data_IF_771992646717
#
_entry.id   IF_771992646717
#
_cell.length_a   1.000
_cell.length_b   1.000
_cell.length_c   1.000
_cell.angle_alpha   90.00
_cell.angle_beta   90.00
_cell.angle_gamma   90.00
#
_symmetry.space_group_name_H-M   'P 1'
#
loop_
_entity.id
_entity.type
_entity.pdbx_description
1 polymer ?
#
# COMPACT_ATOMS: atom_id res chain seq x y z
N UNK A 1 13.72 1.17 10.36
CA UNK A 1 13.49 -0.38 10.38
C UNK A 1 11.95 -0.79 10.70
N UNK A 2 11.27 -1.38 10.29
CA UNK A 2 9.97 -1.94 10.08
C UNK A 2 9.89 -2.40 11.78
N UNK A 3 8.54 -3.32 11.48
CA UNK A 3 8.62 -4.22 12.88
C UNK A 3 8.12 -3.45 14.33
N UNK A 4 8.11 -2.55 13.97
CA UNK A 4 7.20 -1.77 15.26
C UNK A 4 6.17 -2.60 16.10
N UNK A 5 6.65 -2.61 17.47
CA UNK A 5 5.44 -4.05 18.09
C UNK A 5 6.30 -5.01 18.13
N UNK A 6 7.29 -5.24 17.29
CA UNK A 6 7.64 -6.61 17.74
C UNK A 6 9.33 -6.94 17.55
N UNK A 7 9.63 -6.54 18.98
CA UNK A 7 11.10 -6.20 19.44
C UNK A 7 11.63 -7.23 19.50
N UNK A 8 10.91 -8.90 19.34
CA UNK A 8 12.45 -9.47 19.25
C UNK A 8 12.94 -9.36 17.96
N UNK A 9 11.92 -10.20 16.63
CA UNK A 9 12.27 -9.65 15.21
C UNK A 9 13.11 -8.40 14.84
N UNK A 10 12.78 -7.30 15.53
CA UNK A 10 13.65 -6.42 15.17
C UNK A 10 14.95 -6.13 16.01
N UNK A 11 15.14 -6.81 17.42
CA UNK A 11 16.27 -6.90 17.58
C UNK A 11 17.06 -8.33 16.82
N UNK A 12 16.70 -9.17 16.32
CA UNK A 12 17.01 -10.12 15.83
C UNK A 12 17.96 -9.50 14.32
N UNK A 13 17.00 -9.12 13.76
CA UNK A 13 17.04 -8.46 12.27
C UNK A 13 18.83 -7.81 12.86
N UNK A 14 18.62 -6.37 13.50
CA UNK A 14 20.37 -5.91 13.73
C UNK A 14 21.04 -6.72 14.95
N UNK A 15 20.94 -7.76 15.14
CA UNK A 15 21.98 -8.15 15.50
C UNK A 15 23.00 -9.08 14.15
N UNK A 16 21.60 -9.94 13.24
CA UNK A 16 22.58 -10.42 12.13
C UNK A 16 23.16 -9.16 11.45
N UNK A 17 22.48 -8.01 11.22
CA UNK A 17 22.86 -7.40 10.03
C UNK A 17 24.16 -7.35 10.76
N UNK A 18 24.07 -6.47 12.39
CA UNK A 18 25.85 -6.09 12.98
C UNK A 18 26.69 -7.04 12.88
N UNK A 19 26.51 -8.88 12.81
CA UNK A 19 27.56 -9.52 12.69
C UNK A 19 27.97 -9.85 11.64
N UNK A 20 27.16 -10.10 9.83
CA UNK A 20 27.85 -9.03 8.80
C UNK A 20 28.69 -7.95 8.09
N UNK A 21 27.96 -6.78 9.23
CA UNK A 21 28.65 -6.02 8.81
C UNK A 21 30.16 -5.42 8.99
N UNK A 22 29.89 -6.22 10.69
CA UNK A 22 31.56 -6.23 11.05
C UNK A 22 32.48 -7.82 10.21
N UNK A 23 32.12 -8.59 9.40
CA UNK A 23 32.68 -9.44 8.66
C UNK A 23 33.25 -8.54 7.25
N UNK A 24 32.27 -8.23 7.57
CA UNK A 24 32.31 -7.05 5.79
C UNK A 24 33.58 -5.71 6.10
N UNK A 25 34.03 -5.90 7.53
CA UNK A 25 35.09 -4.62 8.19
C UNK A 25 34.42 -3.24 8.25
N UNK A 26 33.27 -3.75 9.27
CA UNK A 26 32.53 -2.30 10.23
C UNK A 26 33.38 -2.62 11.15
N UNK A 27 34.14 -1.38 11.66
CA UNK A 27 34.76 -1.16 13.02
C UNK A 27 34.15 -0.48 14.12
N UNK A 28 32.82 0.63 13.19
CA UNK A 28 32.70 1.29 14.63
C UNK A 28 30.54 1.20 14.09
N UNK A 29 29.90 1.00 15.27
CA UNK A 29 28.60 0.97 14.75
C UNK A 29 27.54 2.09 16.41
N UNK A 30 26.59 2.91 15.60
CA UNK A 30 25.70 3.65 16.67
C UNK A 30 24.96 2.34 17.24
N UNK A 31 24.72 1.69 17.92
CA UNK A 31 23.47 0.75 18.49
C UNK A 31 22.63 0.96 20.14
N UNK A 32 21.46 0.42 20.22
CA UNK A 32 20.53 0.69 21.27
C UNK A 32 21.38 -0.27 22.76
N UNK A 33 21.79 -0.11 23.32
CA UNK A 33 22.62 -0.67 24.81
C UNK A 33 21.78 -1.50 25.22
N UNK A 34 20.45 -1.30 25.15
CA UNK A 34 19.29 -2.23 25.44
C UNK A 34 18.88 -3.60 25.02
N UNK A 35 19.74 -3.96 23.52
CA UNK A 35 19.29 -4.89 22.31
C UNK A 35 19.75 -6.17 23.74
N UNK A 36 19.29 -6.91 23.82
CA UNK A 36 19.23 -8.42 24.43
C UNK A 36 19.31 -9.84 23.58
N UNK A 37 19.12 -9.39 22.48
CA UNK A 37 19.13 -10.76 21.78
C UNK A 37 20.48 -10.84 21.05
N UNK A 38 21.87 -11.45 20.71
CA UNK A 38 22.72 -11.57 20.33
C UNK A 38 22.61 -12.77 18.43
N UNK A 39 23.31 -12.66 17.75
CA UNK A 39 23.62 -13.66 16.93
C UNK A 39 23.60 -15.01 16.69
N UNK A 40 24.20 -15.36 18.10
CA UNK A 40 24.48 -16.56 18.88
C UNK A 40 23.34 -17.05 19.45
N UNK A 41 22.25 -16.53 19.79
CA UNK A 41 21.41 -16.51 20.79
C UNK A 41 20.02 -16.62 20.26
N UNK A 42 19.79 -16.46 18.56
CA UNK A 42 18.91 -16.88 17.69
C UNK A 42 18.76 -18.19 17.54
N UNK A 43 17.56 -18.95 17.02
CA UNK A 43 17.85 -20.22 17.24
C UNK A 43 17.86 -20.42 15.51
N UNK A 44 18.29 -21.43 14.91
CA UNK A 44 18.62 -21.96 13.93
C UNK A 44 18.06 -21.70 12.48
N UNK A 45 16.66 -22.15 13.02
CA UNK A 45 15.35 -22.04 11.74
C UNK A 45 15.10 -20.80 11.79
N UNK A 46 14.95 -20.18 12.84
CA UNK A 46 14.63 -18.35 12.54
C UNK A 46 15.83 -17.41 12.46
N UNK A 47 17.32 -17.79 12.71
CA UNK A 47 18.16 -16.72 11.96
C UNK A 47 18.49 -17.62 10.61
N UNK A 48 18.26 -18.38 10.02
CA UNK A 48 18.43 -18.70 9.05
C UNK A 48 16.94 -18.01 7.94
N UNK A 49 15.58 -17.90 8.21
CA UNK A 49 15.10 -16.84 7.63
C UNK A 49 15.28 -15.30 7.62
N UNK A 50 15.92 -14.81 8.71
CA UNK A 50 15.96 -13.37 9.14
C UNK A 50 17.46 -13.39 8.17
N UNK A 51 18.25 -13.91 8.42
CA UNK A 51 19.61 -13.99 7.53
C UNK A 51 19.51 -13.95 5.98
N UNK A 52 18.70 -14.48 5.51
CA UNK A 52 18.03 -14.85 4.33
C UNK A 52 17.31 -13.25 3.75
N UNK A 53 16.33 -12.67 4.54
CA UNK A 53 16.09 -11.53 4.46
C UNK A 53 16.93 -10.48 4.36
N UNK A 54 17.67 -10.31 5.23
CA UNK A 54 19.06 -9.27 5.20
C UNK A 54 19.46 -9.08 4.24
N UNK A 55 20.39 -10.27 3.53
CA UNK A 55 21.07 -10.60 2.41
C UNK A 55 20.43 -10.76 1.43
N UNK A 56 19.00 -10.58 1.29
CA UNK A 56 18.37 -10.78 0.08
C UNK A 56 18.39 -11.72 -0.98
N UNK A 57 18.46 -13.27 0.07
CA UNK A 57 18.97 -14.56 -0.76
C UNK A 57 18.38 -15.03 -1.65
N UNK A 58 16.92 -14.96 -1.71
CA UNK A 58 15.82 -14.85 -2.35
C UNK A 58 14.62 -14.01 -2.19
N UNK A 59 13.86 -14.08 -3.20
CA UNK A 59 12.78 -13.01 -3.41
C UNK A 59 11.60 -13.09 -2.56
N UNK A 60 11.35 -13.82 -2.25
CA UNK A 60 10.26 -14.50 -0.82
C UNK A 60 10.55 -14.78 0.56
N UNK A 61 12.26 -13.81 0.96
CA UNK A 61 12.93 -14.17 1.48
C UNK A 61 12.13 -12.80 2.62
N UNK A 62 11.76 -11.80 2.40
CA UNK A 62 10.98 -10.81 3.09
C UNK A 62 9.31 -11.40 3.78
N UNK A 63 9.08 -12.03 2.65
CA UNK A 63 7.19 -12.75 3.07
C UNK A 63 7.60 -13.82 3.92
N UNK A 64 8.88 -14.68 4.48
CA UNK A 64 9.02 -15.83 5.08
C UNK A 64 9.65 -15.01 6.37
N UNK A 65 10.45 -13.47 6.11
CA UNK A 65 10.44 -13.17 7.63
C UNK A 65 9.09 -12.06 8.37
N UNK A 66 8.30 -11.97 7.56
CA UNK A 66 6.75 -11.29 8.04
C UNK A 66 6.04 -12.48 8.44
N UNK A 67 5.95 -13.61 8.09
CA UNK A 67 4.82 -14.60 8.54
C UNK A 67 5.76 -15.36 9.43
N UNK A 68 7.23 -15.15 9.93
CA UNK A 68 7.59 -15.29 11.36
C UNK A 68 7.30 -14.23 12.42
N UNK A 69 7.26 -13.35 11.97
CA UNK A 69 7.25 -11.84 12.90
C UNK A 69 5.89 -12.16 13.10
N UNK A 70 4.46 -12.36 12.21
CA UNK A 70 3.13 -13.01 12.67
C UNK A 70 2.94 -13.57 13.96
N UNK A 71 3.78 -15.23 13.42
CA UNK A 71 3.72 -16.04 14.08
C UNK A 71 4.60 -15.77 15.74
N UNK A 72 5.40 -15.24 15.81
CA UNK A 72 6.12 -14.89 17.21
C UNK A 72 5.15 -13.83 17.92
N UNK A 73 4.75 -13.01 17.46
CA UNK A 73 3.38 -11.88 18.29
C UNK A 73 2.70 -12.32 18.51
N UNK A 74 1.99 -13.85 17.83
CA UNK A 74 0.99 -14.53 18.25
C UNK A 74 1.11 -15.27 19.74
N UNK A 75 2.70 -16.23 19.65
CA UNK A 75 3.15 -16.74 20.93
C UNK A 75 3.15 -16.06 21.98
N UNK A 76 2.83 -14.67 22.38
CA UNK A 76 3.16 -13.86 23.51
C UNK A 76 4.21 -13.65 24.41
N UNK A 77 5.36 -14.66 24.19
CA UNK A 77 6.51 -14.88 24.53
C UNK A 77 7.88 -15.84 24.15
N UNK A 78 7.58 -15.29 22.81
CA UNK A 78 8.70 -16.18 21.90
C UNK A 78 8.98 -17.84 21.93
N UNK A 79 8.18 -18.21 22.09
CA UNK A 79 7.64 -19.58 21.61
C UNK A 79 6.65 -20.06 21.17
N UNK A 80 7.07 -20.18 20.04
CA UNK A 80 6.11 -21.10 18.90
C UNK A 80 5.11 -22.58 19.89
N UNK A 81 4.02 -22.10 19.52
CA UNK A 81 3.09 -23.24 20.32
C UNK A 81 2.53 -23.88 18.93
N UNK A 82 2.33 -25.04 18.77
CA UNK A 82 1.96 -26.02 17.19
C UNK A 82 0.37 -25.44 17.14
N UNK A 83 -0.19 -23.95 17.64
CA UNK A 83 -1.36 -23.92 17.97
C UNK A 83 -1.87 -23.33 16.70
N UNK A 84 -1.13 -23.24 15.97
CA UNK A 84 -1.49 -22.42 14.53
C UNK A 84 -2.44 -22.78 13.55
N UNK A 85 -2.02 -24.34 13.54
CA UNK A 85 -2.54 -24.99 12.49
C UNK A 85 -4.89 -25.23 12.82
N UNK A 86 -4.23 -25.00 14.29
CA UNK A 86 -6.11 -25.74 14.66
C UNK A 86 -6.61 -23.87 14.31
N UNK A 87 -6.23 -22.95 14.70
CA UNK A 87 -6.43 -21.35 14.34
C UNK A 87 -6.59 -21.21 12.30
N UNK A 88 -5.78 -21.66 11.65
CA UNK A 88 -5.90 -21.44 10.42
C UNK A 88 -6.57 -22.45 10.07
N UNK A 89 -7.24 -23.51 10.40
CA UNK A 89 -8.65 -24.47 10.19
C UNK A 89 -9.72 -24.11 10.41
N UNK A 90 -9.82 -23.17 11.68
CA UNK A 90 -11.37 -22.31 12.13
C UNK A 90 -11.44 -21.21 11.35
N UNK A 91 -10.67 -20.19 10.70
CA UNK A 91 -11.39 -19.53 9.68
C UNK A 91 -12.01 -20.11 8.58
N UNK A 92 -11.39 -21.07 7.68
CA UNK A 92 -12.18 -21.84 6.74
C UNK A 92 -13.78 -22.28 6.84
N UNK A 93 -13.92 -22.48 8.27
CA UNK A 93 -15.67 -22.20 8.72
C UNK A 93 -16.01 -21.30 8.78
N UNK A 94 -15.88 -20.14 8.69
CA UNK A 94 -16.62 -18.86 8.59
C UNK A 94 -17.05 -18.41 7.26
N UNK A 95 -18.64 -17.39 7.50
CA UNK A 95 -18.70 -17.30 6.22
C UNK A 95 -18.34 -16.64 5.13
N UNK A 96 -18.24 -16.69 3.89
CA UNK A 96 -17.78 -16.29 2.69
C UNK A 96 -16.99 -14.88 2.91
N UNK A 97 -17.74 -13.84 3.62
CA UNK A 97 -17.22 -12.65 3.23
C UNK A 97 -16.23 -12.56 4.58
N UNK A 98 -16.44 -12.85 5.44
CA UNK A 98 -15.50 -13.30 6.65
C UNK A 98 -14.39 -14.00 6.13
N UNK A 99 -14.40 -15.16 5.48
CA UNK A 99 -12.90 -15.81 4.91
C UNK A 99 -12.23 -14.79 3.79
N UNK A 100 -12.90 -13.67 2.73
CA UNK A 100 -12.23 -13.08 2.20
C UNK A 100 -12.12 -11.86 2.68
N UNK A 101 -12.47 -11.56 3.86
CA UNK A 101 -11.48 -10.08 4.74
C UNK A 101 -10.53 -11.27 5.23
N UNK A 102 -10.30 -12.08 5.79
CA UNK A 102 -9.45 -12.78 6.58
C UNK A 102 -8.29 -12.86 5.75
N UNK A 103 -8.24 -13.51 4.43
CA UNK A 103 -7.61 -13.77 3.29
C UNK A 103 -6.64 -11.85 3.59
N UNK A 104 -7.78 -11.64 2.83
CA UNK A 104 -7.18 -10.22 2.32
C UNK A 104 -6.05 -9.50 3.74
N UNK A 105 -6.88 -9.83 5.17
CA UNK A 105 -6.21 -8.80 5.99
C UNK A 105 -4.59 -9.05 6.44
N UNK A 106 -4.63 -10.85 6.43
CA UNK A 106 -3.41 -11.81 6.29
C UNK A 106 -2.59 -12.10 5.44
N UNK A 107 -3.36 -11.34 3.92
CA UNK A 107 -2.59 -11.78 2.56
C UNK A 107 -2.53 -12.75 2.40
N UNK A 108 -3.47 -14.04 2.82
CA UNK A 108 -3.34 -15.08 2.57
C UNK A 108 -3.90 -15.48 1.05
N UNK A 109 -3.15 -15.98 0.09
CA UNK A 109 -3.47 -16.37 -1.23
C UNK A 109 -4.37 -17.37 -1.85
N UNK A 110 -3.85 -18.62 -0.67
CA UNK A 110 -4.04 -20.21 -0.74
C UNK A 110 -5.34 -20.40 -1.59
N UNK A 111 -6.41 -20.00 -1.04
CA UNK A 111 -7.63 -20.20 -0.84
C UNK A 111 -8.24 -19.22 -2.04
N UNK A 112 -7.83 -18.14 -2.57
CA UNK A 112 -8.54 -16.98 -2.75
C UNK A 112 -9.12 -17.57 -3.68
N UNK A 113 -8.74 -18.40 -5.16
CA UNK A 113 -9.71 -18.92 -6.10
C UNK A 113 -10.92 -19.63 -5.54
N UNK A 114 -10.96 -20.55 -4.86
CA UNK A 114 -11.80 -20.94 -4.32
C UNK A 114 -13.34 -20.25 -3.73
N UNK A 115 -12.82 -19.43 -3.08
CA UNK A 115 -13.76 -18.42 -2.38
C UNK A 115 -13.88 -17.52 -3.46
N UNK A 116 -13.35 -17.22 -4.36
CA UNK A 116 -14.04 -16.03 -5.38
C UNK A 116 -14.76 -16.67 -6.43
N UNK A 117 -14.64 -17.88 -6.48
CA UNK A 117 -15.29 -18.83 -7.43
C UNK A 117 -16.94 -18.91 -6.25
N UNK A 118 -17.06 -19.17 -5.49
CA UNK A 118 -18.26 -19.20 -4.40
C UNK A 118 -18.67 -17.61 -4.56
N UNK A 119 -17.40 -16.37 -4.75
CA UNK A 119 -18.35 -15.42 -4.31
C UNK A 119 -19.31 -14.68 -5.89
N UNK A 120 -18.37 -15.23 -7.30
CA UNK A 120 -19.37 -15.09 -8.13
C UNK A 120 -20.40 -15.61 -8.33
N UNK A 121 -20.80 -16.83 -7.85
CA UNK A 121 -21.96 -17.62 -7.54
C UNK A 121 -23.12 -16.95 -6.69
N UNK A 122 -22.47 -15.72 -5.84
CA UNK A 122 -23.36 -15.42 -5.06
C UNK A 122 -23.64 -14.33 -5.18
N UNK A 123 -22.57 -12.99 -5.97
CA UNK A 123 -22.71 -11.84 -6.00
C UNK A 123 -23.13 -11.53 -7.69
N UNK A 124 -24.51 -10.65 -8.05
CA UNK A 124 -24.30 -10.40 -9.09
C UNK A 124 -23.87 -9.61 -10.24
N UNK A 125 -22.96 -8.75 -9.54
CA UNK A 125 -21.65 -8.70 -10.71
C UNK A 125 -20.56 -8.87 -10.22
N UNK A 126 -19.18 -9.39 -10.51
CA UNK A 126 -17.58 -9.77 -10.67
C UNK A 126 -17.50 -8.15 -9.87
N UNK A 127 -17.47 -6.78 -10.05
CA UNK A 127 -17.12 -5.74 -9.68
C UNK A 127 -17.88 -5.24 -7.92
N UNK A 128 -19.15 -5.84 -7.77
CA UNK A 128 -19.69 -5.90 -6.64
C UNK A 128 -18.69 -6.93 -5.24
N UNK A 129 -18.13 -7.52 -6.30
CA UNK A 129 -17.18 -8.42 -5.00
C UNK A 129 -16.03 -7.95 -5.04
N UNK A 130 -15.31 -6.78 -5.05
CA UNK A 130 -14.11 -6.11 -5.69
C UNK A 130 -14.80 -4.53 -4.71
N UNK A 131 -15.85 -3.94 -5.17
CA UNK A 131 -16.75 -2.77 -4.11
C UNK A 131 -16.98 -2.97 -2.73
N UNK A 132 -17.28 -4.33 -2.32
CA UNK A 132 -18.05 -4.99 -1.58
C UNK A 132 -17.11 -5.41 -0.70
N UNK A 133 -16.57 -7.12 -0.19
CA UNK A 133 -16.22 -7.77 0.97
C UNK A 133 -14.45 -7.14 0.36
N UNK A 134 -14.38 -7.01 -0.94
CA UNK A 134 -12.43 -7.04 -1.09
C UNK A 134 -12.51 -5.69 -0.48
N UNK A 135 -12.95 -4.77 -0.55
CA UNK A 135 -12.81 -2.98 -0.39
C UNK A 135 -13.11 -2.93 1.15
N UNK A 136 -14.27 -3.76 1.71
CA UNK A 136 -14.42 -3.34 3.20
C UNK A 136 -12.45 -4.33 3.97
N UNK A 137 -12.44 -5.14 3.55
CA UNK A 137 -11.29 -5.57 4.10
C UNK A 137 -9.81 -4.78 3.84
N UNK A 138 -9.63 -3.84 2.18
CA UNK A 138 -9.28 -2.92 2.11
C UNK A 138 -8.60 -1.77 3.67
N UNK A 139 -10.64 -1.64 3.87
CA UNK A 139 -10.36 -0.58 4.75
C UNK A 139 -9.96 -1.02 6.01
N UNK A 140 -10.21 -2.19 6.33
CA UNK A 140 -9.36 -2.40 7.45
C UNK A 140 -8.43 -2.44 7.75
N UNK A 141 -7.53 -3.34 6.46
CA UNK A 141 -5.83 -2.88 6.45
C UNK A 141 -5.31 -1.55 6.75
N UNK A 142 -5.68 -0.68 6.08
CA UNK A 142 -6.11 0.77 6.28
C UNK A 142 -6.08 1.55 8.09
N UNK A 143 -6.92 1.07 8.67
CA UNK A 143 -7.41 1.54 9.76
C UNK A 143 -5.93 1.01 10.50
N UNK A 144 -6.00 -0.48 10.44
CA UNK A 144 -4.59 -1.02 10.87
C UNK A 144 -3.41 -0.69 10.58
N UNK A 145 -3.08 -0.21 9.36
CA UNK A 145 -2.11 0.50 9.33
C UNK A 145 -2.01 1.90 10.28
N UNK A 146 -2.98 2.71 9.63
CA UNK A 146 -2.92 4.29 10.79
C UNK A 146 -2.80 3.80 12.22
N UNK A 147 -3.24 3.26 12.62
CA UNK A 147 -3.26 2.93 14.49
C UNK A 147 -1.90 2.09 14.77
N UNK A 148 -1.40 1.94 13.81
CA UNK A 148 0.37 1.18 14.07
C UNK A 148 0.10 -0.05 14.05
N UNK A 149 -0.72 -1.37 13.76
CA UNK A 149 -0.95 -2.25 14.27
C UNK A 149 -0.99 -3.13 13.11
N UNK A 150 -0.31 -2.69 12.12
CA UNK A 150 -0.44 -3.22 10.65
C UNK A 150 1.08 -2.75 10.35
N UNK A 151 1.67 -2.89 9.79
CA UNK A 151 3.27 -2.58 9.33
C UNK A 151 2.96 -2.85 7.52
N UNK A 152 4.17 -1.80 6.88
CA UNK A 152 4.01 -1.44 5.53
C UNK A 152 4.27 -2.82 4.83
N UNK A 153 5.31 -3.61 5.54
CA UNK A 153 5.21 -5.19 4.11
C UNK A 153 3.82 -6.09 4.60
N UNK A 154 3.11 -5.78 6.00
CA UNK A 154 1.56 -6.67 5.79
C UNK A 154 1.31 -5.94 4.48
N UNK A 155 1.13 -4.80 5.08
CA UNK A 155 0.25 -3.61 3.72
C UNK A 155 0.45 -4.33 2.34
N UNK A 156 1.86 -4.15 2.09
CA UNK A 156 2.02 -4.56 0.81
C UNK A 156 1.62 -6.33 0.33
N UNK A 157 1.84 -7.30 1.36
CA UNK A 157 1.71 -8.50 1.15
C UNK A 157 -0.63 -8.57 0.58
N UNK A 158 -0.65 -7.85 1.69
CA UNK A 158 -2.25 -7.75 1.52
C UNK A 158 -2.84 -6.97 0.13
N UNK A 159 -1.70 -6.08 -0.44
CA UNK A 159 -2.26 -5.35 -1.83
C UNK A 159 -1.80 -6.07 -2.75
N UNK A 160 -1.16 -6.97 -2.81
CA UNK A 160 -0.43 -8.68 -3.41
C UNK A 160 -1.85 -9.31 -3.79
N UNK A 161 -2.36 -9.59 -2.30
CA UNK A 161 -3.49 -10.36 -2.52
C UNK A 161 -4.83 -9.60 -3.18
N UNK A 162 -4.90 -8.57 -2.92
CA UNK A 162 -5.91 -7.79 -3.71
C UNK A 162 -5.47 -7.72 -5.18
N UNK A 163 -4.14 -7.62 -5.55
CA UNK A 163 -4.00 -7.47 -7.09
C UNK A 163 -4.51 -8.67 -7.60
N UNK A 164 -4.21 -10.25 -7.01
CA UNK A 164 -4.24 -11.33 -7.38
C UNK A 164 -5.86 -11.81 -7.67
N UNK A 165 -6.61 -11.29 -6.38
CA UNK A 165 -8.43 -11.48 -6.16
C UNK A 165 -8.84 -10.48 -7.39
N UNK A 166 -8.64 -9.44 -8.00
CA UNK A 166 -8.84 -8.67 -8.93
C UNK A 166 -8.17 -9.29 -10.27
N UNK A 167 -7.09 -9.94 -10.36
CA UNK A 167 -6.84 -11.23 -11.63
C UNK A 167 -7.97 -12.39 -12.26
N UNK A 168 -8.03 -12.78 -10.91
CA UNK A 168 -8.96 -13.52 -10.94
C UNK A 168 -10.09 -13.63 -11.29
N UNK A 169 -10.47 -12.21 -11.18
CA UNK A 169 -11.28 -11.55 -11.59
C UNK A 169 -12.14 -10.94 -12.41
N UNK A 170 -10.92 -10.48 -12.63
CA UNK A 170 -10.80 -9.93 -14.76
C UNK A 170 -11.75 -10.26 -15.51
N UNK A 171 -11.54 -11.66 -16.41
CA UNK A 171 -12.00 -12.22 -17.17
C UNK A 171 -13.93 -12.17 -16.97
N UNK A 172 -14.09 -12.51 -15.47
CA UNK A 172 -15.72 -12.29 -15.30
C UNK A 172 -16.04 -10.64 -15.84
N UNK A 173 -15.14 -9.72 -14.98
CA UNK A 173 -15.82 -8.43 -15.30
C UNK A 173 -15.69 -7.99 -16.38
N UNK A 174 -14.75 -8.76 -17.53
CA UNK A 174 -14.80 -8.51 -18.80
C UNK A 174 -15.68 -8.68 -19.72
N UNK A 175 -16.43 -9.94 -19.59
CA UNK A 175 -17.30 -10.75 -20.23
C UNK A 175 -18.50 -9.88 -19.53
N UNK A 176 -18.48 -9.29 -18.25
CA UNK A 176 -19.76 -7.80 -17.85
C UNK A 176 -19.42 -6.95 -18.91
N UNK A 177 -18.40 -6.44 -18.93
CA UNK A 177 -17.79 -5.12 -19.80
C UNK A 177 -18.01 -5.43 -20.82
N UNK A 178 -18.50 -6.37 -22.10
CA UNK A 178 -19.01 -6.27 -23.20
C UNK A 178 -20.59 -6.03 -23.28
N UNK A 179 -21.29 -5.92 -21.69
CA UNK A 179 -22.01 -5.16 -21.38
C UNK A 179 -22.35 -3.80 -21.01
N UNK A 180 -20.83 -3.11 -20.89
CA UNK A 180 -21.00 -1.94 -20.76
C UNK A 180 -20.40 -1.09 -19.89
N UNK A 181 -19.23 -1.43 -18.95
CA UNK A 181 -18.64 -0.74 -17.65
C UNK A 181 -17.01 -0.67 -18.33
N UNK A 182 -16.74 1.12 -18.07
CA UNK A 182 -15.21 1.29 -18.37
C UNK A 182 -14.59 1.11 -17.13
N UNK A 183 -13.20 1.86 -17.08
CA UNK A 183 -12.32 1.61 -16.07
C UNK A 183 -13.00 2.73 -15.48
N UNK A 184 -12.56 2.42 -14.05
CA UNK A 184 -13.08 3.57 -12.79
C UNK A 184 -12.75 5.43 -13.23
N UNK A 185 -11.12 4.97 -13.89
CA UNK A 185 -10.61 6.02 -14.66
C UNK A 185 -9.56 5.96 -14.50
N UNK A 186 -8.55 7.22 -15.24
CA UNK A 186 -7.15 6.82 -15.39
C UNK A 186 -6.38 8.40 -14.29
N UNK A 187 -5.71 7.51 -13.65
CA UNK A 187 -4.61 8.35 -12.72
C UNK A 187 -3.39 8.37 -13.01
N UNK A 188 -3.08 9.73 -13.29
CA UNK A 188 -1.27 9.93 -13.51
C UNK A 188 -0.57 10.57 -11.61
N UNK A 189 0.04 9.77 -11.47
CA UNK A 189 1.09 9.56 -10.33
C UNK A 189 2.47 10.08 -10.17
N UNK A 190 2.55 10.81 -9.41
CA UNK A 190 4.30 11.13 -9.52
C UNK A 190 4.90 11.77 -8.33
N UNK A 191 6.21 11.68 -7.60
CA UNK A 191 6.66 11.94 -6.86
C UNK A 191 7.06 13.82 -7.44
N UNK A 192 6.85 14.64 -6.71
CA UNK A 192 7.70 15.68 -7.96
C UNK A 192 9.18 15.90 -7.78
N UNK A 193 9.32 17.45 -8.26
CA UNK A 193 10.99 17.46 -8.57
C UNK A 193 11.15 17.55 -7.23
N UNK A 194 13.17 16.83 -7.60
CA UNK A 194 13.52 17.19 -6.50
C UNK A 194 13.55 16.55 -5.08
N UNK A 195 12.43 15.45 -4.85
CA UNK A 195 12.23 14.11 -4.22
C UNK A 195 12.44 12.95 -4.96
N UNK A 196 12.59 12.07 -4.08
CA UNK A 196 13.31 10.61 -4.61
C UNK A 196 12.12 9.63 -3.84
N UNK A 197 11.12 9.79 -2.99
CA UNK A 197 10.60 9.34 -2.44
C UNK A 197 9.82 8.82 -2.77
N UNK A 198 9.31 7.58 -2.88
CA UNK A 198 8.48 6.45 -3.85
C UNK A 198 7.35 5.50 -2.85
N UNK A 199 7.76 5.04 -1.90
CA UNK A 199 7.40 3.83 -1.27
C UNK A 199 5.97 4.57 -1.16
N UNK A 200 5.70 5.65 -0.60
CA UNK A 200 4.22 6.37 -0.36
C UNK A 200 3.49 6.15 -1.25
N UNK A 201 4.05 6.49 -2.42
CA UNK A 201 3.15 6.75 -4.15
C UNK A 201 3.22 5.48 -4.54
N UNK A 202 4.31 4.35 -4.41
CA UNK A 202 3.72 3.44 -5.41
C UNK A 202 2.48 2.06 -4.10
N UNK A 203 2.47 2.39 -2.71
CA UNK A 203 1.23 2.12 -2.28
C UNK A 203 0.16 2.67 -2.73
N UNK A 204 0.05 3.65 -2.84
CA UNK A 204 -1.14 4.95 -3.57
C UNK A 204 -1.70 3.79 -4.78
N UNK A 205 -0.31 3.87 -5.55
CA UNK A 205 -0.82 3.05 -7.15
C UNK A 205 -1.11 1.78 -7.12
N UNK A 206 -0.41 0.91 -6.11
CA UNK A 206 -1.38 -0.47 -6.14
C UNK A 206 -2.48 -0.64 -5.46
N UNK A 207 -2.69 0.45 -4.46
CA UNK A 207 -4.47 0.48 -3.92
C UNK A 207 -5.50 1.47 -4.69
N UNK A 208 -4.92 1.70 -5.73
CA UNK A 208 -5.76 2.47 -6.96
C UNK A 208 -5.75 1.43 -7.81
N UNK A 209 -4.89 0.45 -8.53
CA UNK A 209 -4.77 -0.04 -9.54
C UNK A 209 -5.61 -1.47 -8.95
N UNK A 210 -5.93 -1.64 -7.75
CA UNK A 210 -6.71 -2.84 -7.21
C UNK A 210 -8.76 -2.04 -7.05
N UNK A 211 -8.37 -0.81 -7.03
CA UNK A 211 -9.65 0.12 -7.37
C UNK A 211 -10.36 0.36 -8.91
N UNK A 212 -9.46 -0.92 -9.28
CA UNK A 212 -10.10 -0.10 -10.80
C UNK A 212 -9.39 0.59 -11.69
N UNK A 213 -8.65 1.81 -11.36
CA UNK A 213 -7.72 2.74 -11.72
C UNK A 213 -6.85 2.36 -12.70
N UNK A 214 -6.98 2.87 -14.37
CA UNK A 214 -5.42 2.76 -14.71
C UNK A 214 -4.82 3.86 -14.12
N UNK A 215 -3.14 3.82 -13.75
CA UNK A 215 -2.37 4.34 -13.49
C UNK A 215 -1.08 4.58 -14.39
N UNK A 216 -1.07 5.50 -14.18
CA UNK A 216 0.24 6.08 -15.30
C UNK A 216 1.08 7.04 -14.51
N UNK A 217 1.88 6.21 -13.85
CA UNK A 217 3.34 6.53 -12.69
C UNK A 217 4.52 6.85 -13.54
N UNK A 218 4.91 8.53 -12.94
CA UNK A 218 5.82 9.09 -13.95
C UNK A 218 7.02 8.95 -13.20
N UNK A 219 7.20 7.75 -11.98
CA UNK A 219 8.05 7.82 -10.96
C UNK A 219 8.28 9.27 -10.19
N UNK A 220 9.66 9.45 -9.87
CA UNK A 220 10.60 10.34 -9.10
C UNK A 220 11.31 11.48 -9.60
N UNK A 221 11.07 12.54 -8.75
CA UNK A 221 11.86 13.86 -9.64
C UNK A 221 11.61 14.06 -10.43
N UNK A 222 9.93 14.25 -10.71
CA UNK A 222 8.89 14.48 -11.92
C UNK A 222 9.09 16.20 -11.81
N UNK A 223 9.99 16.62 -12.84
CA UNK A 223 9.21 18.25 -13.13
C UNK A 223 7.93 18.56 -13.56
N UNK A 224 7.68 19.78 -13.44
CA UNK A 224 5.94 19.91 -13.31
C UNK A 224 5.60 20.13 -14.89
N UNK A 225 6.83 20.50 -15.71
CA UNK A 225 6.17 20.28 -16.85
C UNK A 225 6.39 18.98 -17.74
N UNK A 226 6.56 18.15 -17.15
CA UNK A 226 6.40 16.78 -17.35
C UNK A 226 5.00 16.21 -17.29
N UNK A 227 4.69 16.33 -15.71
CA UNK A 227 4.03 16.10 -15.01
C UNK A 227 2.47 16.44 -15.97
N UNK A 228 2.40 17.61 -16.17
CA UNK A 228 1.29 18.41 -16.57
C UNK A 228 1.06 18.41 -18.17
N UNK A 229 2.32 18.11 -19.18
CA UNK A 229 2.66 17.29 -20.42
C UNK A 229 1.72 16.12 -20.40
N UNK A 230 2.18 15.09 -19.72
CA UNK A 230 1.78 13.39 -19.39
C UNK A 230 0.16 13.38 -19.34
N UNK A 231 -0.17 14.39 -18.27
CA UNK A 231 -1.77 14.26 -17.74
C UNK A 231 -2.65 14.75 -18.73
N UNK A 232 -1.95 15.99 -20.09
CA UNK A 232 -3.05 15.81 -21.06
C UNK A 232 -2.62 14.63 -22.11
N UNK A 233 -1.83 14.55 -22.80
CA UNK A 233 -1.15 13.14 -23.40
C UNK A 233 -1.80 12.05 -23.08
N UNK A 234 -1.89 11.79 -21.83
CA UNK A 234 -2.77 10.21 -21.15
C UNK A 234 -3.97 10.97 -21.02
N UNK A 235 -4.81 11.67 -21.48
CA UNK A 235 -6.08 12.51 -20.73
C UNK A 235 -6.22 11.93 -19.27
N UNK A 236 -5.42 11.83 -18.76
CA UNK A 236 -5.80 11.13 -16.89
C UNK A 236 -6.95 12.58 -16.31
N UNK A 237 -7.31 11.22 -15.85
CA UNK A 237 -9.40 11.87 -14.96
C UNK A 237 -8.64 12.35 -13.43
N UNK A 238 -7.92 12.11 -12.99
CA UNK A 238 -6.89 12.25 -11.74
C UNK A 238 -5.47 12.91 -11.70
N UNK A 239 -4.69 13.81 -11.69
CA UNK A 239 -3.37 13.94 -10.83
C UNK A 239 -3.50 13.67 -9.53
N UNK A 240 -2.33 12.75 -8.93
CA UNK A 240 -2.03 12.34 -7.76
C UNK A 240 -0.50 12.95 -7.60
N UNK A 241 -0.70 13.96 -6.97
CA UNK A 241 1.16 14.24 -6.42
C UNK A 241 2.00 14.07 -4.96
N UNK A 242 2.94 13.59 -4.92
CA UNK A 242 3.73 12.58 -3.98
C UNK A 242 4.96 13.55 -3.41
N UNK A 243 4.95 14.24 -2.09
CA UNK A 243 6.17 14.25 -1.90
C UNK A 243 6.36 13.93 -0.26
N UNK A 244 7.89 13.82 0.21
CA UNK A 244 8.10 13.80 1.49
C UNK A 244 8.80 14.68 2.56
N UNK A 245 9.36 15.72 1.51
CA UNK A 245 10.63 16.48 1.86
C UNK A 245 10.26 17.80 2.04
N UNK A 246 10.09 19.29 2.77
CA UNK A 246 9.70 20.01 2.46
C UNK A 246 9.63 20.80 1.20
N UNK A 247 10.94 20.77 0.66
CA UNK A 247 10.85 21.51 -0.94
C UNK A 247 9.79 20.86 -1.99
N UNK A 248 8.87 20.00 -0.84
CA UNK A 248 7.90 18.78 -2.51
C UNK A 248 6.94 19.95 -2.01
N UNK A 249 6.53 20.60 -0.96
CA UNK A 249 5.32 21.45 -1.06
C UNK A 249 5.14 22.74 -2.00
N UNK A 250 6.20 23.58 -1.73
CA UNK A 250 6.42 24.29 -2.74
C UNK A 250 6.45 24.00 -4.49
N UNK A 251 7.09 22.61 -4.71
CA UNK A 251 6.97 22.00 -6.17
C UNK A 251 5.29 21.63 -6.51
N UNK A 252 4.72 21.65 -5.21
CA UNK A 252 3.39 20.74 -5.56
C UNK A 252 2.47 22.33 -6.01
N UNK A 253 2.71 23.27 -5.45
CA UNK A 253 2.37 24.48 -5.78
C UNK A 253 2.71 25.02 -7.19
N UNK A 254 3.86 24.66 -7.70
CA UNK A 254 4.54 25.07 -9.02
C UNK A 254 3.26 24.02 -9.70
N UNK A 255 3.56 22.77 -9.80
CA UNK A 255 2.79 22.00 -10.79
C UNK A 255 0.72 22.28 -10.72
N UNK A 256 0.21 22.50 -9.79
CA UNK A 256 -1.02 23.32 -9.55
C UNK A 256 -1.34 24.55 -10.37
N UNK A 257 -0.54 24.96 -10.35
CA UNK A 257 -0.28 27.11 -11.07
C UNK A 257 0.08 26.11 -12.44
N UNK A 258 0.63 25.63 -12.82
CA UNK A 258 1.11 25.18 -14.27
C UNK A 258 -0.35 24.29 -14.74
N UNK A 259 -0.88 23.40 -13.98
CA UNK A 259 -2.02 23.20 -14.60
C UNK A 259 -3.30 24.18 -14.37
N UNK A 260 -3.04 25.13 -13.37
CA UNK A 260 -4.28 26.34 -13.90
C UNK A 260 -4.22 27.14 -15.44
N UNK A 261 -2.98 27.36 -15.56
CA UNK A 261 -1.80 27.70 -16.99
C UNK A 261 -2.65 27.16 -18.23
N UNK A 262 -2.47 25.59 -17.86
CA UNK A 262 -2.85 24.72 -19.50
C UNK A 262 -3.98 24.99 -19.42
N UNK A 263 -5.31 25.53 -18.13
CA UNK A 263 -6.60 25.26 -18.77
C UNK A 263 -6.92 24.63 -17.92
N UNK A 264 -6.41 23.04 -17.15
CA UNK A 264 -6.64 22.10 -16.73
C UNK A 264 -7.79 22.51 -15.65
N UNK A 265 -9.05 21.19 -15.18
CA UNK A 265 -9.98 21.41 -14.62
C UNK A 265 -10.10 19.96 -13.99
N UNK A 266 -9.49 19.06 -14.48
CA UNK A 266 -9.01 17.52 -13.49
C UNK A 266 -8.25 18.12 -12.18
N UNK A 267 -9.34 17.04 -11.50
CA UNK A 267 -8.82 17.32 -9.69
C UNK A 267 -7.42 16.75 -9.54
N UNK A 268 -6.63 17.64 -8.65
CA UNK A 268 -5.50 17.05 -8.21
C UNK A 268 -5.90 16.75 -6.53
N UNK A 269 -4.82 15.53 -6.15
CA UNK A 269 -4.57 14.55 -5.10
C UNK A 269 -3.26 14.63 -4.07
N UNK A 270 -3.31 15.06 -3.22
CA UNK A 270 -1.84 15.39 -2.69
C UNK A 270 -1.63 14.41 -1.70
N UNK A 271 -0.30 14.43 -1.59
CA UNK A 271 -0.51 13.03 -0.50
C UNK A 271 1.29 12.72 -0.14
N UNK A 272 1.88 12.06 0.99
CA UNK A 272 2.76 12.36 1.35
C UNK A 272 2.79 13.02 2.90
N UNK A 273 4.07 12.42 3.16
CA UNK A 273 4.32 12.88 5.08
C UNK A 273 4.48 14.50 5.57
N UNK A 274 4.90 14.98 4.81
CA UNK A 274 4.90 16.40 5.07
C UNK A 274 3.74 17.11 4.46
N UNK A 275 2.64 16.55 3.97
CA UNK A 275 1.85 17.45 3.43
C UNK A 275 0.63 17.24 4.16
N UNK A 276 0.04 18.41 4.46
CA UNK A 276 -1.18 18.62 5.14
C UNK A 276 -2.10 19.41 4.51
N UNK A 277 -3.21 18.92 5.05
CA UNK A 277 -5.12 19.47 4.97
C UNK A 277 -4.37 21.16 4.62
N UNK A 278 -3.88 21.57 5.91
CA UNK A 278 -3.82 22.54 6.05
C UNK A 278 -3.04 23.85 5.05
N UNK A 279 -1.66 23.06 4.24
CA UNK A 279 -0.73 23.52 3.48
C UNK A 279 -1.71 23.39 2.13
N UNK A 280 -2.70 22.30 2.31
CA UNK A 280 -3.26 22.04 0.63
C UNK A 280 -4.54 23.33 0.51
N UNK A 281 -4.94 23.29 1.56
CA UNK A 281 -5.98 24.51 1.37
C UNK A 281 -5.43 26.50 1.39
N UNK A 282 -4.50 26.19 2.24
CA UNK A 282 -3.68 27.53 1.77
C UNK A 282 -3.07 28.47 0.55
N UNK A 283 -2.44 26.73 0.25
CA UNK A 283 -1.17 27.06 -0.55
C UNK A 283 -1.49 26.54 -2.14
N UNK A 284 -2.18 24.93 -2.14
CA UNK A 284 -2.35 24.66 -3.41
C UNK A 284 -3.23 24.47 -4.05
N UNK A 285 -4.61 24.69 -3.30
CA UNK A 285 -5.67 25.01 -4.17
C UNK A 285 -5.96 26.14 -4.37
N UNK A 286 -5.36 27.43 -3.59
CA UNK A 286 -5.31 28.74 -4.35
C UNK A 286 -4.49 28.85 -5.93
N UNK A 287 -3.54 28.32 -5.71
CA UNK A 287 -2.84 28.00 -6.91
C UNK A 287 -3.82 27.48 -8.08
N UNK A 288 -4.28 26.50 -7.58
CA UNK A 288 -4.81 25.98 -9.19
C UNK A 288 -6.51 26.56 -9.07
N UNK A 289 -7.15 26.98 -8.84
CA UNK A 289 -8.65 27.48 -9.08
C UNK A 289 -8.92 26.49 -8.76
N UNK A 290 -8.91 25.20 -8.99
CA UNK A 290 -10.25 23.49 -9.19
C UNK A 290 -9.95 22.74 -7.79
N UNK A 291 -10.42 21.63 -7.43
CA UNK A 291 -10.62 20.76 -7.18
C UNK A 291 -9.15 20.18 -6.87
N UNK A 292 -8.89 20.27 -5.17
CA UNK A 292 -7.16 19.79 -5.25
C UNK A 292 -7.60 19.27 -3.15
N UNK A 293 -7.27 18.36 -3.24
CA UNK A 293 -8.35 16.92 -1.97
C UNK A 293 -6.49 16.57 -1.36
N UNK A 294 -6.64 16.67 0.06
CA UNK A 294 -5.56 16.15 0.57
C UNK A 294 -5.62 14.48 1.01
N UNK A 295 -5.24 13.62 0.67
CA UNK A 295 -5.00 12.14 1.01
C UNK A 295 -3.90 12.12 2.70
N UNK A 296 -4.71 11.27 2.99
CA UNK A 296 -3.99 11.58 4.54
C UNK A 296 -2.95 9.54 4.38
N UNK A 297 -3.52 8.79 3.90
CA UNK A 297 -3.16 7.13 3.71
C UNK A 297 -3.35 7.07 2.09
N UNK A 298 -2.93 5.73 1.78
CA UNK A 298 -3.54 5.01 0.84
C UNK A 298 -4.87 4.59 0.73
N UNK A 299 -5.36 4.34 1.57
CA UNK A 299 -7.13 3.79 1.95
C UNK A 299 -7.81 4.88 1.37
N UNK A 300 -7.28 5.71 2.34
CA UNK A 300 -8.12 7.01 2.26
C UNK A 300 -8.23 7.88 0.41
N UNK A 301 -6.41 7.68 -0.38
CA UNK A 301 -6.84 7.86 -1.88
C UNK A 301 -7.96 6.95 -2.44
N UNK A 302 -7.72 5.93 -2.20
CA UNK A 302 -8.88 5.39 -3.11
C UNK A 302 -10.48 5.62 -2.87
N UNK A 303 -10.85 6.16 -1.94
CA UNK A 303 -12.04 6.56 -1.08
C UNK A 303 -12.27 8.12 -1.81
N UNK A 304 -11.03 8.85 -1.45
CA UNK A 304 -11.17 10.10 -2.65
C UNK A 304 -11.56 10.19 -3.94
N UNK A 305 -10.61 8.88 -4.91
CA UNK A 305 -10.31 8.67 -6.30
C UNK A 305 -12.21 8.30 -6.28
N UNK A 306 -12.42 7.55 -5.95
CA UNK A 306 -13.84 7.06 -5.90
C UNK A 306 -15.64 8.14 -6.10
N UNK A 307 -14.80 8.99 -4.93
CA UNK A 307 -15.97 10.15 -4.92
C UNK A 307 -15.53 11.21 -5.98
N UNK A 308 -14.14 12.01 -6.39
CA UNK A 308 -14.04 12.26 -7.60
C UNK A 308 -14.64 12.32 -8.66
N UNK A 309 -14.88 10.83 -9.04
CA UNK A 309 -15.01 10.49 -10.53
C UNK A 309 -16.64 10.35 -10.08
N UNK A 310 -17.04 10.39 -8.94
CA UNK A 310 -18.34 10.37 -9.29
C UNK A 310 -19.27 11.89 -9.38
N UNK A 311 -19.24 11.84 -10.70
CA UNK A 311 -20.40 13.42 -10.70
C UNK A 311 -21.23 13.81 -9.26
N UNK A 312 -22.18 12.75 -9.47
CA UNK A 312 -23.02 13.45 -7.81
C UNK A 312 -22.32 13.89 -7.12
N UNK A 313 -20.91 13.00 -6.25
CA UNK A 313 -20.35 13.81 -5.26
C UNK A 313 -19.35 14.29 -5.40
N UNK A 314 -18.60 14.39 -6.34
CA UNK A 314 -17.01 15.44 -6.84
C UNK A 314 -17.67 17.04 -6.64
N UNK A 315 -18.86 17.40 -6.85
CA UNK A 315 -19.08 19.01 -6.43
C UNK A 315 -18.97 19.10 -4.55
N UNK A 316 -19.16 18.23 -3.65
CA UNK A 316 -19.33 18.53 -2.55
C UNK A 316 -17.34 18.28 -1.93
N UNK A 317 -16.68 17.95 -2.70
CA UNK A 317 -14.84 18.37 -2.67
C UNK A 317 -14.31 20.07 -3.24
#
# INVERSE_FOLDING_TARGET
>A
FSFRGNDYIRQAMNAVFLYHAVQAGMDMGIVNPSVSVLYGDIPEDRLKIIDDAIMFRSPDAAERLIDLADKIKDSGNGVISNADDSRQAAWRSAGLEERLSYAMVKGVGDYLEEDLDEAIKKYPRAVDIIEGPLMSAMNEVGDLFASGKMFLPQVVKTARTMKTAVAILQPFIEREKESGTASAGKVLIATVKGDVHDIGKNIVSVVLACNNYTIVDLGVMCPPEVIVKRAIEEKADIVALSGLITPSLDEMVHVAAMMREAGMSIPIMVGGATTSKLHTALKISPAYGNTVVWTKDASQAALVAAHLMNKDTSAAY
#
